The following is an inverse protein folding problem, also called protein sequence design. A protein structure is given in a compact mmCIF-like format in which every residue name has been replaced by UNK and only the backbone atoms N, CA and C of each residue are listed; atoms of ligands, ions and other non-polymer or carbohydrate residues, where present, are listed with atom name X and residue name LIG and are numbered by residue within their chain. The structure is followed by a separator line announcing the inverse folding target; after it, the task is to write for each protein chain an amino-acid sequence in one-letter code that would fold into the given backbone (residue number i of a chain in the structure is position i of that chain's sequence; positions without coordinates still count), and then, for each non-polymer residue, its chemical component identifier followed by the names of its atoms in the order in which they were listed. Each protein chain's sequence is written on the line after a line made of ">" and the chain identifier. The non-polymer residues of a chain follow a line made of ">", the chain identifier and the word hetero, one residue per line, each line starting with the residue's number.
data_IF_087558259381
#
_entry.id   IF_087558259381
#
_cell.length_a   1.000
_cell.length_b   1.000
_cell.length_c   1.000
_cell.angle_alpha   90.00
_cell.angle_beta   90.00
_cell.angle_gamma   90.00
#
_symmetry.space_group_name_H-M   'P 1'
#
loop_
_entity.id
_entity.type
_entity.pdbx_description
1 polymer ?
#
# COMPACT_ATOMS: atom_id res chain seq x y z
N UNK A 1 9.33 -19.24 10.69
CA UNK A 1 8.39 -17.84 10.36
C UNK A 1 9.17 -16.89 9.76
N UNK A 2 8.47 -16.30 8.61
CA UNK A 2 9.30 -15.17 8.21
C UNK A 2 8.04 -13.65 8.47
N UNK A 3 8.48 -12.63 9.35
CA UNK A 3 7.67 -11.97 9.82
C UNK A 3 7.72 -10.87 8.89
N UNK A 4 7.14 -9.97 8.32
CA UNK A 4 7.35 -8.71 7.08
C UNK A 4 6.57 -7.62 7.86
N UNK A 5 7.20 -6.51 7.64
CA UNK A 5 6.75 -5.10 7.88
C UNK A 5 6.04 -4.86 6.72
N UNK A 6 4.97 -4.03 6.02
CA UNK A 6 4.85 -4.26 5.19
C UNK A 6 4.49 -2.50 4.70
N UNK A 7 4.92 -1.65 4.16
CA UNK A 7 4.49 -0.23 4.25
C UNK A 7 4.93 0.51 2.89
N UNK A 8 4.67 0.13 1.97
CA UNK A 8 5.67 0.53 0.12
C UNK A 8 4.20 0.77 -0.47
N UNK A 9 4.15 1.60 -1.01
CA UNK A 9 5.45 2.70 -1.05
C UNK A 9 5.47 3.71 -0.34
N UNK A 10 6.50 4.39 0.58
CA UNK A 10 6.36 5.02 1.20
C UNK A 10 5.76 5.92 1.55
N UNK A 11 6.09 6.52 0.06
CA UNK A 11 5.31 8.05 0.04
C UNK A 11 3.71 8.04 0.77
N UNK A 12 3.47 7.10 0.53
CA UNK A 12 2.14 6.75 0.82
C UNK A 12 1.23 6.16 1.74
N UNK A 13 2.41 5.39 2.15
CA UNK A 13 2.02 4.88 3.66
C UNK A 13 2.49 5.36 4.84
N UNK A 14 3.95 5.94 4.90
CA UNK A 14 4.33 6.72 5.62
C UNK A 14 4.60 7.84 5.94
N UNK A 15 5.23 8.33 4.83
CA UNK A 15 5.72 10.01 4.42
C UNK A 15 4.84 11.44 5.01
N UNK A 16 5.31 12.03 5.99
CA UNK A 16 4.43 12.86 6.58
C UNK A 16 4.06 14.13 5.79
N UNK A 17 5.63 14.48 5.29
CA UNK A 17 5.64 15.49 4.20
C UNK A 17 6.80 15.62 2.97
N UNK A 18 6.31 16.35 2.39
CA UNK A 18 6.74 16.49 0.92
C UNK A 18 8.35 16.90 1.23
N UNK A 19 9.13 16.38 0.45
CA UNK A 19 10.50 16.88 -0.01
C UNK A 19 10.99 16.99 -1.02
N UNK A 20 12.11 17.89 -1.39
CA UNK A 20 12.84 17.94 -2.50
C UNK A 20 13.48 16.79 -3.06
N UNK A 21 13.36 15.14 -2.71
CA UNK A 21 13.68 14.21 -3.22
C UNK A 21 12.01 13.20 -3.51
N UNK A 22 11.39 13.76 -3.75
CA UNK A 22 9.82 13.45 -3.67
C UNK A 22 8.72 13.64 -2.65
N UNK A 23 7.71 13.85 -3.53
CA UNK A 23 6.10 14.17 -2.77
C UNK A 23 5.82 12.77 -2.03
N UNK A 24 5.07 13.07 -1.43
CA UNK A 24 4.19 12.15 -0.62
C UNK A 24 3.00 11.60 -1.56
N UNK A 25 2.46 10.75 -1.57
CA UNK A 25 1.31 9.92 -2.40
C UNK A 25 0.45 10.01 -1.15
N UNK A 26 -1.41 10.66 -2.30
CA UNK A 26 -2.65 10.79 -1.61
C UNK A 26 -3.25 9.91 -1.95
N UNK A 27 -3.09 9.61 -3.57
CA UNK A 27 -3.66 8.73 -4.68
C UNK A 27 -3.06 7.24 -4.85
N UNK A 28 -3.68 6.26 -4.37
CA UNK A 28 -2.82 5.03 -4.71
C UNK A 28 -4.34 4.18 -5.59
N UNK A 29 -3.56 3.22 -6.77
CA UNK A 29 -4.88 2.33 -7.38
C UNK A 29 -5.32 3.03 -8.50
N UNK A 30 -5.34 1.75 -9.36
CA UNK A 30 -6.15 1.81 -10.82
C UNK A 30 -7.73 2.82 -10.52
N UNK A 31 -7.68 4.09 -11.20
CA UNK A 31 -9.06 4.50 -10.99
C UNK A 31 -8.84 5.78 -9.71
N UNK A 32 -8.11 5.56 -8.88
CA UNK A 32 -7.88 6.66 -7.93
C UNK A 32 -6.99 8.10 -8.03
N UNK A 33 -6.45 8.13 -9.00
CA UNK A 33 -5.38 9.11 -9.45
C UNK A 33 -6.30 10.53 -9.47
N UNK A 34 -5.72 11.46 -8.67
CA UNK A 34 -6.34 12.72 -9.16
C UNK A 34 -6.14 13.42 -10.62
N UNK A 35 -6.89 14.17 -10.98
CA UNK A 35 -6.53 15.03 -12.31
C UNK A 35 -6.43 16.53 -12.24
N UNK A 36 -6.35 16.72 -10.90
CA UNK A 36 -6.37 17.83 -10.59
C UNK A 36 -4.97 18.15 -9.55
N UNK A 37 -4.51 17.49 -8.78
CA UNK A 37 -3.50 17.04 -7.54
C UNK A 37 -2.25 15.57 -8.66
N UNK A 38 -2.26 16.05 -9.30
CA UNK A 38 -1.74 15.02 -10.02
C UNK A 38 0.23 14.89 -9.41
N UNK A 39 0.88 15.98 -8.80
CA UNK A 39 1.91 15.47 -8.39
C UNK A 39 2.03 14.68 -6.91
N UNK A 40 0.75 14.42 -6.48
CA UNK A 40 0.47 13.53 -5.20
C UNK A 40 -0.15 12.30 -5.45
N UNK A 41 -0.03 12.17 -7.06
CA UNK A 41 -0.70 10.58 -7.47
C UNK A 41 0.76 9.67 -7.36
N UNK A 42 0.76 8.38 -7.02
CA UNK A 42 1.37 6.89 -7.04
C UNK A 42 2.25 6.77 -8.20
N UNK A 43 3.42 7.05 -8.47
CA UNK A 43 4.53 6.67 -9.37
C UNK A 43 5.02 5.43 -9.67
N UNK A 44 4.73 4.52 -8.21
CA UNK A 44 5.77 3.33 -8.46
C UNK A 44 4.54 2.74 -6.82
N UNK A 45 5.13 1.98 -7.00
CA UNK A 45 4.63 0.77 -5.47
C UNK A 45 3.20 0.33 -6.15
N UNK A 46 2.44 0.41 -7.09
CA UNK A 46 0.74 0.01 -7.22
C UNK A 46 0.49 -1.75 -7.13
N UNK A 47 -0.10 -1.95 -8.13
CA UNK A 47 -0.96 -3.08 -8.02
C UNK A 47 0.30 -4.17 -8.28
N UNK A 48 0.61 -3.83 -9.69
CA UNK A 48 1.66 -4.36 -10.20
C UNK A 48 3.02 -5.15 -9.82
N UNK A 49 3.65 -4.25 -8.40
CA UNK A 49 4.98 -4.19 -7.77
C UNK A 49 4.27 -5.39 -6.51
N UNK A 50 2.39 -4.86 -6.20
CA UNK A 50 2.44 -5.87 -4.85
C UNK A 50 1.87 -6.95 -5.49
N UNK A 51 1.53 -7.59 -6.46
CA UNK A 51 1.82 -8.55 -6.78
C UNK A 51 3.32 -9.92 -7.18
N UNK A 52 4.10 -8.84 -7.52
CA UNK A 52 5.41 -9.31 -7.78
C UNK A 52 6.10 -9.74 -6.46
N UNK A 53 6.01 -8.19 -5.43
CA UNK A 53 6.26 -8.56 -4.05
C UNK A 53 5.89 -9.83 -3.26
N UNK A 54 4.21 -10.47 -3.27
CA UNK A 54 3.76 -11.41 -2.46
C UNK A 54 4.13 -12.55 -3.62
N UNK A 55 4.75 -12.70 -4.80
CA UNK A 55 4.77 -13.84 -5.43
C UNK A 55 6.10 -14.18 -5.05
N UNK A 56 7.02 -13.24 -4.80
CA UNK A 56 8.37 -13.35 -4.30
C UNK A 56 8.91 -13.95 -3.34
N UNK A 57 7.89 -14.05 -2.29
CA UNK A 57 7.37 -14.25 -0.90
C UNK A 57 7.02 -15.48 -0.91
N UNK A 58 6.04 -16.21 -2.08
CA UNK A 58 5.69 -17.31 -1.88
C UNK A 58 6.38 -18.18 -2.45
N UNK A 59 7.26 -17.83 -3.76
CA UNK A 59 8.31 -18.58 -4.09
C UNK A 59 9.66 -18.99 -3.20
N UNK A 60 9.97 -17.41 -2.33
CA UNK A 60 11.09 -17.90 -1.60
C UNK A 60 10.57 -18.65 -0.62
N UNK A 61 9.97 -18.40 -0.15
CA UNK A 61 9.80 -19.00 1.50
C UNK A 61 8.23 -19.82 1.35
N UNK A 62 7.22 -19.67 1.38
CA UNK A 62 5.94 -20.52 1.16
C UNK A 62 5.99 -21.71 0.36
N UNK A 63 6.48 -21.66 -0.81
CA UNK A 63 6.75 -22.63 -1.98
C UNK A 63 7.78 -23.88 -0.89
N UNK A 64 8.56 -23.34 -0.08
CA UNK A 64 9.83 -23.98 0.47
C UNK A 64 9.00 -24.63 1.90
N UNK A 65 8.11 -24.51 2.86
CA UNK A 65 7.46 -24.93 3.71
C UNK A 65 7.91 -23.52 4.76
N UNK A 66 8.55 -22.54 4.57
CA UNK A 66 8.35 -21.39 5.36
C UNK A 66 6.88 -20.70 5.52
N UNK A 67 6.40 -20.48 6.14
CA UNK A 67 5.19 -19.56 6.38
C UNK A 67 5.71 -18.32 6.39
N UNK A 68 5.05 -17.40 5.91
CA UNK A 68 5.38 -15.64 5.91
C UNK A 68 3.87 -15.09 6.54
N UNK A 69 4.66 -14.19 7.46
CA UNK A 69 3.20 -13.19 7.95
C UNK A 69 3.42 -11.78 7.76
N UNK A 70 2.66 -10.87 7.32
CA UNK A 70 2.48 -9.57 7.45
C UNK A 70 2.08 -9.53 8.74
N UNK A 71 2.82 -8.86 10.03
CA UNK A 71 2.75 -8.30 11.11
C UNK A 71 1.88 -6.99 11.53
N UNK A 72 2.46 -5.95 10.23
CA UNK A 72 2.50 -5.12 10.62
C UNK A 72 1.98 -4.63 8.74
N UNK A 73 1.15 -3.51 8.27
CA UNK A 73 1.09 -2.97 6.95
C UNK A 73 -0.40 -1.89 7.68
N UNK A 74 -0.03 -0.85 6.16
CA UNK A 74 -1.19 0.23 6.18
C UNK A 74 -0.85 1.13 5.73
N UNK A 75 -1.44 2.56 5.30
CA UNK A 75 -1.47 3.83 4.56
C UNK A 75 -1.90 4.32 5.80
N UNK A 76 -1.72 5.96 5.62
CA UNK A 76 -1.77 7.16 6.79
C UNK A 76 -3.26 7.75 5.89
N UNK A 77 -4.38 7.66 6.64
CA UNK A 77 -5.20 8.76 6.37
C UNK A 77 -4.75 10.35 6.10
N UNK A 78 -5.09 10.91 5.47
CA UNK A 78 -4.52 12.33 5.68
C UNK A 78 -5.89 13.60 5.76
N UNK A 79 -5.64 14.07 5.81
CA UNK A 79 -6.01 15.54 5.76
C UNK A 79 -6.09 16.65 4.74
N UNK A 80 -6.93 16.35 3.86
CA UNK A 80 -6.71 17.39 2.42
C UNK A 80 -7.97 18.42 2.34
N UNK A 81 -7.15 19.43 1.36
CA UNK A 81 -7.78 20.74 1.88
C UNK A 81 -9.58 20.97 0.76
N UNK A 82 -9.64 19.83 0.15
CA UNK A 82 -11.00 20.19 -0.80
C UNK A 82 -12.18 18.66 -0.32
N UNK A 83 -13.10 18.71 -0.70
CA UNK A 83 -13.65 17.19 -0.64
C UNK A 83 -13.57 16.30 -1.22
N UNK A 84 -13.28 16.75 -2.70
CA UNK A 84 -13.25 15.89 -4.11
C UNK A 84 -11.74 14.98 -3.89
N UNK A 85 -10.54 15.95 -3.17
CA UNK A 85 -9.32 15.57 -3.21
C UNK A 85 -9.56 14.10 -1.23
N UNK A 86 -10.09 14.89 -0.82
CA UNK A 86 -10.35 13.57 0.83
C UNK A 86 -10.90 12.51 -0.20
N UNK A 87 -11.98 12.67 -0.51
CA UNK A 87 -12.52 11.37 -1.07
C UNK A 87 -11.65 10.29 -1.91
N UNK A 88 -10.70 11.04 -2.95
CA UNK A 88 -10.10 10.19 -3.72
C UNK A 88 -9.45 9.41 -2.71
N UNK A 89 -8.27 10.79 -1.70
CA UNK A 89 -7.54 9.98 -0.81
C UNK A 89 -7.73 8.92 0.14
N UNK A 90 -9.37 9.15 0.21
CA UNK A 90 -10.36 7.79 1.26
C UNK A 90 -10.16 6.42 0.54
N UNK A 91 -10.59 7.21 -0.74
CA UNK A 91 -11.04 6.10 -1.20
C UNK A 91 -9.55 4.63 -1.89
N UNK A 92 -8.40 5.82 -1.93
CA UNK A 92 -6.79 5.05 -2.23
C UNK A 92 -6.60 4.39 -0.81
N UNK A 93 -6.80 4.74 0.28
CA UNK A 93 -6.30 4.37 1.59
C UNK A 93 -7.17 2.70 1.78
N UNK A 94 -8.55 2.74 1.17
CA UNK A 94 -9.36 1.86 1.56
C UNK A 94 -9.07 0.89 0.45
N UNK A 95 -8.74 0.72 -0.66
CA UNK A 95 -8.70 0.24 -1.78
C UNK A 95 -6.94 -0.72 -1.64
N UNK A 96 -6.19 0.12 -0.49
CA UNK A 96 -5.19 -0.31 -0.41
C UNK A 96 -4.91 -1.25 -0.11
N UNK A 97 -5.62 -1.13 1.43
CA UNK A 97 -5.69 -2.32 2.30
C UNK A 97 -6.27 -3.23 1.94
N UNK A 98 -7.53 -3.35 1.43
CA UNK A 98 -8.15 -4.53 0.70
C UNK A 98 -7.10 -5.25 -0.31
N UNK A 99 -6.30 -4.37 -1.28
CA UNK A 99 -5.43 -4.79 -2.13
C UNK A 99 -4.71 -6.05 -1.47
N UNK A 100 -3.76 -4.94 -0.42
CA UNK A 100 -2.76 -5.88 0.14
C UNK A 100 -3.52 -6.96 0.49
N UNK A 101 -4.79 -7.16 1.54
CA UNK A 101 -5.45 -8.31 1.85
C UNK A 101 -5.43 -9.18 1.27
N UNK A 102 -6.13 -9.00 -0.04
CA UNK A 102 -6.85 -9.95 -1.17
C UNK A 102 -4.94 -10.68 -1.72
N UNK A 103 -4.17 -9.83 -2.37
CA UNK A 103 -2.99 -10.08 -2.72
C UNK A 103 -2.06 -11.07 -2.37
N UNK A 104 -1.54 -10.59 -1.17
CA UNK A 104 -0.99 -11.27 0.00
C UNK A 104 -1.84 -12.48 0.41
N UNK A 105 -2.57 -12.77 0.74
CA UNK A 105 -3.91 -14.21 0.98
C UNK A 105 -3.71 -15.50 -0.38
N UNK A 106 -3.96 -14.20 -1.23
CA UNK A 106 -3.47 -15.22 -3.03
C UNK A 106 -2.51 -16.41 -3.01
N UNK A 107 -1.15 -15.76 -2.38
CA UNK A 107 -0.58 -16.04 -2.59
C UNK A 107 0.14 -16.83 -1.40
N UNK A 108 -0.78 -17.51 -0.15
CA UNK A 108 -0.51 -17.85 0.57
C UNK A 108 -0.07 -17.09 2.12
N UNK A 109 0.34 -16.06 2.06
CA UNK A 109 0.74 -15.01 3.21
C UNK A 109 0.10 -14.92 3.97
N UNK A 110 0.27 -14.76 5.47
CA UNK A 110 -0.79 -14.33 6.26
C UNK A 110 -0.41 -13.12 6.64
N UNK A 111 -2.10 -12.75 7.34
CA UNK A 111 -2.05 -10.97 7.41
C UNK A 111 -2.66 -11.07 8.61
N UNK A 112 -1.61 -10.16 9.73
CA UNK A 112 -2.61 -9.74 10.66
C UNK A 112 -3.58 -8.55 10.29
N UNK A 113 -4.80 -8.51 11.14
CA UNK A 113 -5.40 -6.81 10.69
C UNK A 113 -4.84 -5.77 11.72
N UNK A 114 -3.84 -4.95 11.21
CA UNK A 114 -3.83 -4.04 11.75
C UNK A 114 -4.06 -2.58 10.59
N UNK A 115 -5.23 -1.63 11.91
CA UNK A 115 -5.65 -0.03 11.74
C UNK A 115 -4.59 0.42 11.58
N UNK A 116 -4.34 1.73 11.09
CA UNK A 116 -3.63 2.63 11.28
C UNK A 116 -4.33 3.64 10.60
N UNK A 117 -4.46 4.87 11.86
CA UNK A 117 -4.77 5.94 11.19
C UNK A 117 -3.99 7.37 11.18
#
# INVERSE_FOLDING_TARGET
>A
MVGVHYYSPFQFCLMGKDATRGKRFYYWGKGNHSTTDTTHNSTWGEEKKKKKNFGLMKTKFIDKGIPVIIGEYGAWKRKLSTPSEQSLNDASVEYYHKYIINASTSKGTMTLHFLRN
#
